data_IF_503157962927
#
_entry.id   IF_503157962927
#
_cell.length_a   1.000
_cell.length_b   1.000
_cell.length_c   1.000
_cell.angle_alpha   90.00
_cell.angle_beta   90.00
_cell.angle_gamma   90.00
#
_symmetry.space_group_name_H-M   'P 1'
#
loop_
_entity.id
_entity.type
_entity.pdbx_description
1 polymer ?
#
# COMPACT_ATOMS: atom_id res chain seq x y z
N UNK A 1 17.37 6.33 -31.78
CA UNK A 1 16.62 6.11 -31.68
C UNK A 1 15.55 4.76 -31.23
N UNK A 2 16.51 3.97 -30.89
CA UNK A 2 16.40 2.70 -30.43
C UNK A 2 15.67 2.76 -28.31
N UNK A 3 16.90 3.76 -27.99
CA UNK A 3 16.27 3.44 -26.51
C UNK A 3 14.98 4.56 -26.05
N UNK A 4 14.87 5.14 -26.71
CA UNK A 4 13.51 6.48 -26.98
C UNK A 4 11.99 5.41 -26.66
N UNK A 5 11.83 4.06 -28.07
CA UNK A 5 11.39 3.34 -28.07
C UNK A 5 11.24 1.89 -27.18
N UNK A 6 12.30 1.60 -26.22
CA UNK A 6 12.55 0.95 -25.26
C UNK A 6 11.64 1.70 -23.62
N UNK A 7 12.26 2.52 -23.72
CA UNK A 7 11.29 3.58 -22.50
C UNK A 7 10.18 3.83 -22.73
N UNK A 8 9.50 3.98 -23.75
CA UNK A 8 7.80 4.01 -24.09
C UNK A 8 7.30 2.64 -24.21
N UNK A 9 7.80 1.61 -24.41
CA UNK A 9 7.09 -0.03 -24.32
C UNK A 9 7.29 -0.28 -22.83
N UNK A 10 8.52 0.02 -22.11
CA UNK A 10 8.30 -0.52 -20.70
C UNK A 10 7.44 0.64 -20.04
N UNK A 11 7.53 2.42 -19.85
CA UNK A 11 6.71 3.01 -19.06
C UNK A 11 5.03 2.24 -19.37
N UNK A 12 4.76 2.13 -21.00
CA UNK A 12 3.36 1.26 -20.68
C UNK A 12 3.02 0.15 -20.42
N UNK A 13 4.34 -0.85 -20.05
CA UNK A 13 4.12 -1.92 -19.50
C UNK A 13 3.91 -1.78 -18.18
N UNK A 14 4.55 -0.67 -17.41
CA UNK A 14 4.44 -0.14 -16.31
C UNK A 14 3.10 0.01 -15.81
N UNK A 15 2.84 0.47 -16.80
CA UNK A 15 1.21 1.32 -16.74
C UNK A 15 0.32 0.21 -16.71
N UNK A 16 0.65 0.02 -17.32
CA UNK A 16 -0.40 -1.59 -17.68
C UNK A 16 -0.24 -2.77 -16.26
N UNK A 17 0.64 -3.04 -15.66
CA UNK A 17 0.91 -3.89 -14.33
C UNK A 17 0.26 -2.60 -13.33
N UNK A 18 0.48 -1.40 -13.25
CA UNK A 18 -0.31 -0.67 -12.10
C UNK A 18 -1.12 -0.74 -12.21
N UNK A 19 -2.03 -1.04 -13.28
CA UNK A 19 -3.61 -1.01 -13.45
C UNK A 19 -4.59 -2.11 -13.17
N UNK A 20 -3.37 -3.22 -13.44
CA UNK A 20 -3.90 -4.47 -13.01
C UNK A 20 -3.76 -4.47 -11.30
N UNK A 21 -2.56 -4.66 -10.96
CA UNK A 21 -2.35 -4.57 -9.43
C UNK A 21 -3.71 -3.85 -8.78
N UNK A 22 -3.61 -2.58 -9.00
CA UNK A 22 -5.16 -1.72 -8.64
C UNK A 22 -5.77 -1.80 -8.68
N UNK A 23 -6.57 -3.27 -9.67
CA UNK A 23 -8.07 -3.30 -9.81
C UNK A 23 -8.24 -4.85 -9.89
N UNK A 24 -7.02 -5.42 -9.07
CA UNK A 24 -6.96 -7.36 -8.18
C UNK A 24 -7.43 -7.10 -6.79
N UNK A 25 -6.92 -6.02 -6.68
CA UNK A 25 -7.28 -5.27 -4.77
C UNK A 25 -9.06 -5.90 -4.28
N UNK A 26 -9.32 -6.08 -3.49
CA UNK A 26 -10.12 -5.76 -2.99
C UNK A 26 -10.92 -4.66 -2.95
N UNK A 27 -12.59 -4.13 -2.86
CA UNK A 27 -12.48 -2.88 -2.85
C UNK A 27 -12.44 -1.99 -2.57
N UNK A 28 -11.43 -0.48 -2.78
CA UNK A 28 -10.85 0.22 -1.92
C UNK A 28 -11.67 0.67 -1.50
N UNK A 29 -10.54 1.15 -0.29
CA UNK A 29 -11.67 2.23 1.41
C UNK A 29 -10.26 3.46 1.09
N UNK A 30 -11.17 4.70 1.21
CA UNK A 30 -10.71 5.29 1.80
C UNK A 30 -9.94 5.53 3.21
N UNK A 31 -8.90 6.12 3.15
CA UNK A 31 -7.56 5.71 4.28
C UNK A 31 -8.32 6.68 5.65
N UNK A 32 -8.97 7.62 5.41
CA UNK A 32 -10.20 8.02 6.39
C UNK A 32 -11.12 6.75 7.05
N UNK A 33 -11.96 6.50 6.07
CA UNK A 33 -12.96 5.53 6.46
C UNK A 33 -12.36 4.26 7.16
N UNK A 34 -11.28 3.74 6.36
CA UNK A 34 -10.51 2.26 7.11
C UNK A 34 -10.17 2.72 8.53
N UNK A 35 -9.66 3.88 8.53
CA UNK A 35 -9.56 4.22 10.09
C UNK A 35 -10.80 4.40 11.12
N UNK A 36 -11.35 5.02 10.80
CA UNK A 36 -12.82 5.19 11.37
C UNK A 36 -13.47 3.45 11.29
N UNK A 37 -13.50 2.84 10.29
CA UNK A 37 -13.88 1.42 10.90
C UNK A 37 -13.34 0.46 11.59
N UNK A 38 -11.86 0.56 11.33
CA UNK A 38 -10.78 0.06 12.18
C UNK A 38 -11.24 0.37 14.08
N UNK A 39 -11.11 1.39 14.00
CA UNK A 39 -11.63 2.22 15.55
C UNK A 39 -13.23 1.49 15.93
N UNK A 40 -13.92 1.88 15.11
CA UNK A 40 -15.30 0.93 15.49
C UNK A 40 -15.77 -0.07 15.81
N UNK A 41 -14.81 -0.73 15.41
CA UNK A 41 -14.44 -2.12 15.91
C UNK A 41 -13.78 -2.96 16.54
N UNK A 42 -12.59 -1.93 17.09
CA UNK A 42 -12.16 -2.28 18.45
C UNK A 42 -13.13 -2.93 19.74
N UNK A 43 -13.17 -4.04 19.75
CA UNK A 43 -13.43 -4.10 21.13
C UNK A 43 -12.81 -4.85 21.80
N UNK A 44 -12.65 -4.34 23.13
CA UNK A 44 -11.73 -4.41 24.12
C UNK A 44 -10.03 -4.46 23.34
N UNK A 45 -9.16 -4.36 24.47
CA UNK A 45 -7.71 -3.97 23.80
C UNK A 45 -6.89 -5.40 23.61
N UNK A 46 -7.82 -6.66 24.41
CA UNK A 46 -6.71 -7.80 24.02
C UNK A 46 -6.84 -8.77 22.63
N UNK A 47 -7.75 -8.55 21.67
CA UNK A 47 -7.78 -8.90 20.22
C UNK A 47 -7.64 -7.69 19.04
N UNK A 48 -6.38 -7.21 19.05
CA UNK A 48 -6.23 -5.62 17.87
C UNK A 48 -6.20 -6.68 16.39
N UNK A 49 -5.58 -8.32 16.62
CA UNK A 49 -5.57 -8.79 15.42
C UNK A 49 -7.14 -9.97 14.91
N UNK A 50 -7.81 -9.84 15.41
CA UNK A 50 -9.28 -10.44 15.10
C UNK A 50 -9.91 -9.72 14.49
N UNK A 51 -10.09 -8.40 14.64
CA UNK A 51 -11.15 -6.99 14.51
C UNK A 51 -11.69 -7.09 13.22
N UNK A 52 -11.08 -5.65 12.36
CA UNK A 52 -11.87 -5.09 11.22
C UNK A 52 -10.38 -5.63 10.04
N UNK A 53 -10.82 -6.60 8.81
CA UNK A 53 -9.81 -6.58 7.84
C UNK A 53 -8.57 -7.82 8.69
N UNK A 54 -9.32 -8.23 9.98
CA UNK A 54 -8.32 -9.54 10.17
C UNK A 54 -8.51 -11.13 9.31
N UNK A 55 -7.40 -10.45 8.33
CA UNK A 55 -6.82 -11.40 7.00
C UNK A 55 -5.74 -11.09 6.85
N UNK A 56 -4.80 -12.46 6.78
CA UNK A 56 -3.27 -12.10 6.45
C UNK A 56 -2.96 -11.53 5.09
N UNK A 57 -2.11 -10.93 4.54
CA UNK A 57 -1.97 -10.69 3.41
C UNK A 57 -1.06 -9.20 3.16
N UNK A 58 -1.32 -8.95 1.70
CA UNK A 58 -0.28 -7.70 1.65
C UNK A 58 -1.51 -6.68 1.70
N UNK A 59 -1.30 -5.34 1.15
CA UNK A 59 -1.75 -3.80 1.21
C UNK A 59 -0.82 -3.35 0.47
N UNK A 60 -1.49 -2.21 0.12
CA UNK A 60 -1.39 -0.86 -0.80
C UNK A 60 -1.74 -0.04 0.09
N UNK A 61 -0.75 1.41 0.54
CA UNK A 61 -1.71 3.27 0.91
C UNK A 61 -1.39 4.03 -0.42
N UNK A 62 -2.42 4.15 -0.99
CA UNK A 62 -1.85 5.37 -2.40
C UNK A 62 -2.35 6.50 -1.85
N UNK A 63 -1.16 7.24 -2.17
CA UNK A 63 -2.23 9.52 -1.99
C UNK A 63 -2.35 9.32 -3.07
N UNK A 64 -3.00 10.08 -3.94
CA UNK A 64 -3.52 10.70 -4.95
C UNK A 64 -3.48 12.00 -5.06
N UNK A 65 -3.11 12.24 -6.43
CA UNK A 65 -2.69 13.57 -6.82
C UNK A 65 -3.75 14.91 -6.71
N UNK A 66 -4.76 14.50 -6.83
CA UNK A 66 -6.04 15.22 -6.27
C UNK A 66 -7.23 14.75 -5.74
N UNK A 67 -7.84 15.63 -5.18
CA UNK A 67 -9.60 14.56 -4.48
C UNK A 67 -10.56 14.44 -5.62
N UNK A 68 -10.10 14.55 -7.01
CA UNK A 68 -11.04 14.18 -8.13
C UNK A 68 -10.36 13.61 -9.17
N UNK A 69 -9.61 12.68 -8.90
CA UNK A 69 -8.85 11.66 -9.63
C UNK A 69 -9.74 10.72 -9.25
N UNK A 70 -10.19 9.91 -10.26
CA UNK A 70 -10.90 8.57 -10.14
C UNK A 70 -10.67 7.38 -10.47
N UNK A 71 -9.20 7.34 -11.54
CA UNK A 71 -8.23 6.37 -11.66
C UNK A 71 -7.31 5.82 -10.72
N UNK A 72 -7.65 5.26 -9.67
CA UNK A 72 -6.35 4.76 -8.61
C UNK A 72 -5.27 4.61 -9.21
N UNK A 73 -4.95 4.23 -10.46
CA UNK A 73 -3.93 3.49 -10.91
C UNK A 73 -2.92 4.86 -10.84
N UNK A 74 -3.71 6.05 -11.19
CA UNK A 74 -2.96 7.23 -11.63
C UNK A 74 -2.33 8.16 -10.34
N UNK A 75 -2.36 7.27 -8.70
CA UNK A 75 -1.44 7.72 -7.73
C UNK A 75 -0.56 8.82 -7.92
N UNK A 76 -0.20 9.60 -7.32
CA UNK A 76 1.53 10.17 -6.56
C UNK A 76 1.93 9.46 -5.95
N UNK A 77 1.98 9.13 -5.08
CA UNK A 77 2.78 8.10 -4.16
C UNK A 77 1.59 6.79 -3.45
N UNK A 78 2.99 5.61 -3.68
CA UNK A 78 2.41 4.24 -3.05
C UNK A 78 3.42 3.70 -1.52
N UNK A 79 2.75 3.31 -1.00
CA UNK A 79 3.52 2.48 0.20
C UNK A 79 2.48 1.44 0.04
N UNK A 80 3.69 -0.14 -0.05
CA UNK A 80 3.12 -1.10 -0.02
C UNK A 80 3.79 -2.19 1.26
N UNK A 81 3.12 -3.14 2.07
CA UNK A 81 3.08 -3.62 3.55
C UNK A 81 2.20 -5.05 3.35
N UNK A 82 2.76 -6.02 4.37
CA UNK A 82 1.88 -7.10 4.54
C UNK A 82 1.89 -7.35 6.12
N UNK A 83 1.14 -8.31 6.39
CA UNK A 83 0.99 -8.91 7.96
C UNK A 83 0.00 -9.79 7.91
N UNK A 84 -0.25 -10.48 9.20
CA UNK A 84 -0.91 -11.70 9.87
C UNK A 84 -2.70 -10.99 9.84
N UNK A 85 -2.49 -9.74 9.69
CA UNK A 85 -3.57 -8.88 10.00
C UNK A 85 -3.40 -7.42 9.08
N UNK A 86 -3.91 -7.84 7.79
CA UNK A 86 -3.95 -6.27 7.55
C UNK A 86 -4.69 -5.26 8.19
N UNK A 87 -5.49 -5.52 8.70
CA UNK A 87 -6.21 -4.24 9.49
C UNK A 87 -5.38 -3.73 10.11
N UNK A 88 -5.09 -4.60 11.14
CA UNK A 88 -3.40 -3.96 12.11
C UNK A 88 -2.86 -3.37 11.60
N UNK A 89 -2.03 -3.94 10.31
CA UNK A 89 -1.03 -3.34 9.91
C UNK A 89 -1.15 -2.12 9.11
N UNK A 90 -2.10 -1.78 8.19
CA UNK A 90 -2.93 -0.60 7.53
C UNK A 90 -3.06 0.44 8.62
N UNK A 91 -3.64 -0.06 10.19
CA UNK A 91 -3.91 1.32 10.96
C UNK A 91 -2.44 1.45 11.86
N UNK A 92 -1.77 0.68 12.01
CA UNK A 92 -0.31 1.34 12.16
C UNK A 92 0.80 1.78 11.28
N UNK A 93 0.09 2.25 10.24
CA UNK A 93 0.81 3.10 9.44
C UNK A 93 -0.14 4.26 9.46
N UNK A 94 -1.02 4.41 9.39
CA UNK A 94 -1.88 5.45 9.35
C UNK A 94 -2.12 6.05 11.20
N UNK A 95 -1.39 5.36 12.13
CA UNK A 95 -1.31 6.24 13.66
C UNK A 95 -0.18 6.33 13.80
N UNK A 96 1.06 6.32 12.77
CA UNK A 96 2.36 7.13 12.79
C UNK A 96 3.57 5.76 14.02
N UNK A 97 2.92 4.70 13.79
CA UNK A 97 3.62 3.52 14.06
C UNK A 97 4.35 3.07 12.99
N UNK A 98 4.00 2.84 11.69
CA UNK A 98 5.06 2.62 10.71
C UNK A 98 5.69 4.16 9.86
N UNK A 99 5.58 3.97 9.02
CA UNK A 99 6.30 4.53 7.26
C UNK A 99 5.79 6.06 7.74
N UNK A 100 6.75 7.34 8.54
CA UNK A 100 6.65 8.42 8.09
C UNK A 100 6.15 9.02 7.17
N UNK A 101 6.25 8.58 5.72
CA UNK A 101 6.11 9.74 4.82
C UNK A 101 4.08 9.34 4.82
N UNK A 102 3.57 8.26 5.24
CA UNK A 102 2.20 8.00 5.16
C UNK A 102 1.34 8.48 6.52
N UNK A 103 2.30 8.59 7.31
CA UNK A 103 1.60 8.85 8.38
C UNK A 103 1.41 10.41 8.17
N UNK A 104 2.61 11.19 7.48
CA UNK A 104 2.30 12.60 7.63
C UNK A 104 1.11 12.62 6.28
N UNK A 105 0.51 12.40 5.62
CA UNK A 105 -0.28 12.21 4.29
C UNK A 105 -1.35 12.01 5.35
N UNK A 106 -1.75 10.86 5.47
CA UNK A 106 -3.14 10.82 6.28
C UNK A 106 -3.14 11.98 7.59
N UNK A 107 -2.47 12.47 8.18
CA UNK A 107 -2.59 13.52 9.24
C UNK A 107 -2.50 14.78 8.78
N UNK A 108 -2.10 15.41 7.32
CA UNK A 108 -2.69 16.64 6.86
C UNK A 108 -4.01 16.23 5.99
N UNK A 109 -4.23 14.86 5.74
CA UNK A 109 -5.62 14.43 5.03
C UNK A 109 -5.40 14.73 3.41
N UNK A 110 -4.59 14.25 3.13
CA UNK A 110 -4.22 13.80 1.81
C UNK A 110 -5.16 13.02 1.01
N UNK A 111 -5.82 12.96 0.09
CA UNK A 111 -6.67 12.06 -1.06
C UNK A 111 -5.89 10.64 -1.03
N UNK A 112 -6.34 9.86 -0.12
CA UNK A 112 -5.38 8.40 0.23
C UNK A 112 -6.55 7.22 0.31
N UNK A 113 -6.24 5.75 -0.12
CA UNK A 113 -6.50 4.40 -0.46
C UNK A 113 -5.84 3.74 -0.22
N UNK A 114 -6.81 2.58 0.51
CA UNK A 114 -5.99 1.50 0.70
C UNK A 114 -6.65 0.33 -0.33
N UNK A 115 -5.60 -0.28 -0.69
CA UNK A 115 -6.00 -1.55 -1.41
C UNK A 115 -5.47 -2.44 -0.72
N UNK A 116 -5.76 -4.10 -0.63
CA UNK A 116 -5.92 -5.49 0.22
C UNK A 116 -6.03 -6.01 -0.55
N UNK A 117 -4.77 -7.37 -0.12
CA UNK A 117 -4.48 -8.09 -1.24
C UNK A 117 -4.44 -9.58 -0.49
N UNK A 118 -5.67 -10.21 0.07
CA UNK A 118 -5.31 -11.31 0.99
C UNK A 118 -4.89 -12.69 0.07
N UNK A 119 -3.50 -13.36 0.67
CA UNK A 119 -2.53 -14.28 0.28
C UNK A 119 -2.63 -14.91 1.43
N UNK A 120 -2.18 -16.08 0.78
CA UNK A 120 -2.10 -16.90 2.46
C UNK A 120 -0.06 -16.86 3.02
N UNK A 121 -0.23 -17.42 4.36
CA UNK A 121 1.13 -16.77 4.68
C UNK A 121 2.49 -17.50 4.17
N UNK A 122 2.21 -18.54 3.39
CA UNK A 122 3.39 -18.51 2.49
C UNK A 122 3.58 -17.95 0.98
N UNK A 123 2.33 -17.13 1.05
CA UNK A 123 2.63 -16.44 -0.20
C UNK A 123 2.49 -14.94 0.09
N UNK A 124 2.89 -14.50 1.51
CA UNK A 124 3.25 -12.69 1.41
C UNK A 124 4.31 -12.78 0.92
N UNK A 125 5.52 -13.38 0.76
CA UNK A 125 6.99 -13.16 0.24
C UNK A 125 6.52 -12.82 -1.15
N UNK A 126 6.68 -13.31 -1.73
CA UNK A 126 6.46 -13.32 -3.36
C UNK A 126 4.78 -12.42 -3.75
N UNK A 127 4.18 -12.26 -3.22
CA UNK A 127 2.83 -11.19 -2.99
C UNK A 127 3.63 -9.87 -3.17
N UNK A 128 4.14 -9.72 -2.01
CA UNK A 128 4.57 -8.43 -1.32
C UNK A 128 6.03 -7.72 -2.62
N UNK A 129 6.77 -8.65 -2.91
CA UNK A 129 7.57 -8.20 -4.15
C UNK A 129 7.31 -8.00 -5.44
N UNK A 130 5.99 -8.59 -5.77
CA UNK A 130 5.19 -8.72 -7.24
C UNK A 130 4.59 -7.15 -7.13
N UNK A 131 3.51 -6.84 -5.92
CA UNK A 131 2.88 -5.73 -5.91
C UNK A 131 3.84 -4.21 -5.40
N UNK A 132 5.05 -4.39 -4.61
CA UNK A 132 6.49 -3.84 -4.73
C UNK A 132 6.67 -3.23 -6.21
N UNK A 133 7.09 -4.35 -7.19
CA UNK A 133 7.22 -4.10 -8.51
C UNK A 133 6.24 -3.57 -9.46
N UNK A 134 5.35 -4.05 -9.34
CA UNK A 134 3.94 -3.58 -10.11
C UNK A 134 3.37 -2.47 -10.10
N UNK A 135 3.30 -1.67 -8.29
CA UNK A 135 2.76 -0.44 -7.75
C UNK A 135 3.96 0.72 -8.41
N UNK A 136 5.55 -0.43 -8.27
CA UNK A 136 6.52 0.71 -8.56
C UNK A 136 6.92 1.77 -7.27
N UNK A 137 6.70 1.17 -5.88
CA UNK A 137 6.53 1.48 -4.73
C UNK A 137 8.16 1.76 -4.05
N UNK A 138 8.98 0.92 -4.62
CA UNK A 138 10.31 1.22 -4.25
C UNK A 138 10.62 2.13 -4.48
N UNK A 139 10.32 2.73 -5.76
CA UNK A 139 10.66 4.03 -6.06
C UNK A 139 9.89 5.63 -5.17
N UNK A 140 8.85 4.72 -4.40
CA UNK A 140 8.16 5.81 -3.67
C UNK A 140 8.30 5.58 -1.97
N UNK A 141 7.05 5.39 -0.89
CA UNK A 141 7.06 5.41 0.33
C UNK A 141 8.09 4.06 0.40
N UNK A 142 8.17 3.10 0.17
CA UNK A 142 8.72 1.77 0.37
C UNK A 142 10.57 2.52 0.68
N UNK A 143 10.72 3.25 -0.10
CA UNK A 143 12.06 3.51 -1.13
C UNK A 143 12.96 3.32 0.38
N UNK A 144 12.63 4.20 1.75
CA UNK A 144 13.40 4.64 2.79
C UNK A 144 13.57 3.06 3.94
N UNK A 145 12.34 2.60 3.84
CA UNK A 145 12.39 0.83 4.69
C UNK A 145 13.39 0.10 4.02
N UNK A 146 13.48 -0.30 2.49
CA UNK A 146 14.20 -0.77 1.72
C UNK A 146 15.98 -0.46 2.39
N UNK A 147 16.14 1.10 2.16
CA UNK A 147 17.47 1.35 2.43
C UNK A 147 17.97 1.16 3.69
N UNK A 148 17.01 1.04 4.73
CA UNK A 148 17.39 0.50 6.15
C UNK A 148 18.05 -0.64 6.36
N UNK A 149 17.20 -1.88 5.37
CA UNK A 149 17.36 -3.23 5.46
C UNK A 149 18.83 -3.34 5.34
N UNK A 150 19.19 -2.91 3.53
CA UNK A 150 20.31 -2.98 3.18
C UNK A 150 21.61 -2.25 4.20
N UNK A 151 21.34 -1.26 4.68
CA UNK A 151 22.28 -0.66 5.76
C UNK A 151 22.49 -1.83 7.32
N UNK A 152 21.75 -2.47 7.40
CA UNK A 152 22.23 -3.19 8.78
C UNK A 152 22.83 -4.57 8.57
N UNK A 153 22.90 -4.75 7.16
CA UNK A 153 24.21 -6.24 6.55
C UNK A 153 25.40 -5.51 6.58
N UNK A 154 25.80 -4.42 7.02
CA UNK A 154 27.34 -3.74 7.43
C UNK A 154 27.97 -4.43 8.58
#
# INVERSE_FOLDING_TARGET
MQLKKELKEQKKTNEENRKKAVSSSLPPVSAKEFFKNFEANMSDSSELDSGYMAFTGCYAIITMKSKGEKDLSAYKDVFVGCGSSVGLAVYSQLRGLGNIDVYADFKFKEPMWVLSYPCNEDEIGPEFAELLQNLNAADSYNKWDLQSLVSTED
#
